data_IF_821250296140
#
_entry.id   IF_821250296140
#
_cell.length_a   1.000
_cell.length_b   1.000
_cell.length_c   1.000
_cell.angle_alpha   90.00
_cell.angle_beta   90.00
_cell.angle_gamma   90.00
#
_symmetry.space_group_name_H-M   'P 1'
#
loop_
_entity.id
_entity.type
_entity.pdbx_description
1 polymer ?
#
# COMPACT_ATOMS: atom_id res chain seq x y z
N UNK A 1 -17.88 22.54 -1.44
CA UNK A 1 -17.67 22.83 -2.40
C UNK A 1 -16.17 22.94 -2.80
N UNK A 2 -15.31 22.14 -3.17
CA UNK A 2 -13.94 22.33 -3.81
C UNK A 2 -13.71 22.64 -5.36
N UNK A 3 -13.51 24.06 -5.55
CA UNK A 3 -13.18 24.61 -6.67
C UNK A 3 -12.26 23.69 -7.61
N UNK A 4 -12.79 23.60 -8.44
CA UNK A 4 -12.11 23.02 -9.17
C UNK A 4 -11.29 23.98 -9.86
N UNK A 5 -10.79 24.46 -9.57
CA UNK A 5 -10.07 25.53 -10.17
C UNK A 5 -8.60 25.30 -9.99
N UNK A 6 -8.48 24.16 -9.50
CA UNK A 6 -7.46 23.33 -9.23
C UNK A 6 -7.03 22.94 -10.41
N UNK A 7 -7.93 22.53 -11.36
CA UNK A 7 -7.47 21.59 -12.40
C UNK A 7 -7.48 22.14 -13.61
N UNK A 8 -7.81 23.26 -13.64
CA UNK A 8 -7.65 24.59 -14.94
C UNK A 8 -6.38 24.68 -14.97
N UNK A 9 -5.38 24.93 -14.24
CA UNK A 9 -4.03 25.43 -14.42
C UNK A 9 -2.90 24.73 -14.68
N UNK A 10 -3.30 23.64 -14.86
CA UNK A 10 -2.19 22.49 -15.21
C UNK A 10 -1.76 22.06 -16.74
N UNK A 11 -2.23 23.33 -17.83
CA UNK A 11 -2.30 22.94 -18.86
C UNK A 11 -0.90 23.23 -19.53
N UNK A 12 0.06 23.77 -18.65
CA UNK A 12 1.72 23.41 -18.87
C UNK A 12 2.11 22.58 -18.35
N UNK A 13 2.05 21.50 -17.76
CA UNK A 13 2.82 20.32 -17.58
C UNK A 13 2.82 19.62 -18.72
N UNK A 14 4.66 20.14 -19.61
CA UNK A 14 5.15 18.88 -20.32
C UNK A 14 4.78 17.34 -20.42
N UNK A 15 3.90 16.88 -20.40
CA UNK A 15 4.24 15.17 -20.66
C UNK A 15 4.69 14.53 -21.56
N UNK A 16 6.05 14.05 -21.51
CA UNK A 16 7.25 13.61 -21.92
C UNK A 16 6.51 11.60 -20.85
N UNK A 17 6.41 10.64 -21.79
CA UNK A 17 6.28 9.61 -21.94
C UNK A 17 7.34 8.79 -21.95
N UNK A 18 7.45 7.96 -20.92
CA UNK A 18 9.17 7.12 -20.44
C UNK A 18 8.23 5.60 -19.96
N UNK A 19 8.79 4.53 -20.00
CA UNK A 19 8.63 3.38 -19.67
C UNK A 19 9.28 3.34 -18.39
N UNK A 20 8.89 2.87 -17.40
CA UNK A 20 8.47 2.77 -16.37
C UNK A 20 10.08 1.77 -16.09
N UNK A 21 10.63 1.35 -16.82
CA UNK A 21 12.20 0.70 -16.41
C UNK A 21 13.46 1.86 -16.43
N UNK A 22 12.66 2.88 -16.66
CA UNK A 22 13.92 4.54 -16.87
C UNK A 22 13.52 4.78 -15.24
N UNK A 23 13.04 4.51 -14.63
CA UNK A 23 12.87 4.97 -13.25
C UNK A 23 13.02 4.34 -12.30
N UNK A 24 13.25 3.02 -12.62
CA UNK A 24 12.92 2.12 -11.38
C UNK A 24 13.03 0.09 -12.07
N UNK A 25 13.89 -0.83 -10.83
CA UNK A 25 13.98 -2.17 -11.65
C UNK A 25 12.55 -2.49 -10.28
N UNK A 26 12.46 -4.19 -10.67
CA UNK A 26 11.62 -4.53 -9.75
C UNK A 26 12.60 -5.95 -9.61
N UNK A 27 12.44 -5.73 -7.70
CA UNK A 27 13.31 -6.94 -7.26
C UNK A 27 12.18 -8.21 -6.68
N UNK A 28 12.63 -9.39 -6.96
CA UNK A 28 11.73 -10.10 -6.43
C UNK A 28 11.80 -10.51 -5.10
N UNK A 29 10.78 -11.37 -4.15
CA UNK A 29 10.76 -11.65 -2.52
C UNK A 29 11.57 -12.96 -2.86
N UNK A 30 11.67 -13.51 -1.72
CA UNK A 30 12.19 -14.39 -1.05
C UNK A 30 10.93 -15.39 -0.94
N UNK A 31 11.32 -16.73 -1.34
CA UNK A 31 10.66 -18.10 -1.42
C UNK A 31 10.65 -18.26 -0.10
N UNK A 32 9.47 -18.08 1.02
CA UNK A 32 9.17 -18.48 2.56
C UNK A 32 8.69 -20.11 2.79
N UNK A 33 9.40 -20.59 3.54
CA UNK A 33 9.09 -22.42 4.10
C UNK A 33 7.52 -22.02 4.99
N UNK A 34 6.52 -22.26 4.93
CA UNK A 34 5.59 -22.18 6.12
C UNK A 34 5.77 -23.30 6.96
N UNK A 35 6.59 -24.11 7.24
CA UNK A 35 7.34 -24.38 8.28
C UNK A 35 8.06 -23.93 9.18
N UNK A 36 8.59 -22.95 8.44
CA UNK A 36 9.46 -21.64 9.69
C UNK A 36 8.61 -20.54 10.13
N UNK A 37 7.59 -20.66 9.99
CA UNK A 37 6.24 -19.51 10.35
C UNK A 37 6.23 -19.56 12.15
N UNK A 38 6.59 -18.63 12.95
CA UNK A 38 6.02 -18.71 14.04
C UNK A 38 6.20 -17.38 14.44
N UNK A 39 4.73 -17.69 15.15
CA UNK A 39 4.24 -15.90 15.76
C UNK A 39 5.03 -15.28 16.68
N UNK A 40 5.73 -16.06 17.39
CA UNK A 40 6.98 -14.86 18.08
C UNK A 40 8.12 -14.41 17.54
N UNK A 41 8.20 -14.42 16.17
CA UNK A 41 8.86 -14.03 15.29
C UNK A 41 9.12 -12.81 15.09
N UNK A 42 9.85 -11.75 15.21
CA UNK A 42 10.29 -10.70 14.97
C UNK A 42 10.20 -10.17 13.60
N UNK A 43 10.36 -10.97 12.53
CA UNK A 43 10.27 -10.58 11.30
C UNK A 43 9.05 -10.98 10.58
N UNK A 44 7.98 -9.80 10.14
CA UNK A 44 6.78 -9.96 9.48
C UNK A 44 7.59 -10.08 7.77
N UNK A 45 6.41 -11.44 7.11
CA UNK A 45 6.68 -11.63 5.82
C UNK A 45 5.58 -10.91 5.10
N UNK A 46 5.80 -9.87 4.45
CA UNK A 46 4.62 -9.01 3.94
C UNK A 46 4.82 -10.10 2.29
N UNK A 47 2.97 -10.49 2.26
CA UNK A 47 2.94 -11.04 1.33
C UNK A 47 1.56 -10.15 0.27
N UNK A 48 0.41 -10.85 -0.59
CA UNK A 48 0.24 -9.64 -1.28
C UNK A 48 -1.23 -9.50 -1.09
N UNK A 49 -1.40 -9.79 0.57
CA UNK A 49 -2.34 -9.79 1.18
C UNK A 49 -2.36 -8.51 2.06
N UNK A 50 -0.89 -8.18 2.19
CA UNK A 50 -0.36 -7.06 2.84
C UNK A 50 -0.41 -5.51 2.22
N UNK A 51 -0.12 -5.70 0.60
CA UNK A 51 -0.31 -4.69 -0.28
C UNK A 51 -1.38 -4.32 -0.95
N UNK A 52 -2.79 -4.13 -0.11
CA UNK A 52 -4.09 -3.59 0.03
C UNK A 52 -4.27 -2.65 -1.27
N UNK A 53 -3.43 -1.98 -1.72
CA UNK A 53 -3.35 -0.77 -2.38
C UNK A 53 -3.75 0.74 -1.87
N UNK A 54 -3.76 0.70 -0.73
CA UNK A 54 -3.92 2.04 0.17
C UNK A 54 -2.41 2.03 0.14
N UNK A 55 -2.15 3.64 0.82
CA UNK A 55 -0.48 4.37 0.93
C UNK A 55 -0.09 3.37 1.45
N UNK A 56 -0.65 2.98 2.45
CA UNK A 56 0.74 1.83 3.68
C UNK A 56 0.29 0.32 3.27
N UNK A 57 1.32 -0.59 3.72
CA UNK A 57 1.23 -2.05 4.26
C UNK A 57 -0.13 -2.31 5.05
N UNK A 58 -0.61 -3.02 5.25
CA UNK A 58 -1.17 -3.67 6.13
C UNK A 58 -0.67 -4.74 6.87
N UNK A 59 -0.04 -4.79 7.85
CA UNK A 59 0.89 -5.76 9.01
C UNK A 59 0.34 -6.38 9.52
N UNK A 60 -1.36 -6.23 9.86
CA UNK A 60 -2.04 -6.87 10.99
C UNK A 60 -1.66 -8.47 11.24
N UNK A 61 -2.11 -8.96 9.99
CA UNK A 61 -2.09 -10.77 9.52
C UNK A 61 -1.04 -11.08 9.02
N UNK A 62 0.58 -10.69 9.46
CA UNK A 62 1.56 -11.14 8.74
C UNK A 62 2.17 -12.80 9.49
N UNK A 63 2.37 -13.73 8.67
CA UNK A 63 3.55 -14.33 8.77
C UNK A 63 4.82 -14.38 9.26
N UNK A 64 5.18 -14.26 10.55
CA UNK A 64 6.60 -14.46 10.92
C UNK A 64 7.39 -15.12 11.04
N UNK A 65 8.68 -14.71 11.30
CA UNK A 65 9.79 -15.73 11.26
C UNK A 65 10.62 -15.64 12.83
N UNK A 66 11.54 -16.09 13.27
CA UNK A 66 12.27 -16.01 14.30
C UNK A 66 13.56 -15.17 13.42
N UNK A 67 14.59 -16.08 12.21
CA UNK A 67 15.63 -15.62 12.06
C UNK A 67 15.75 -15.61 10.96
N UNK A 68 16.37 -14.90 10.35
CA UNK A 68 16.41 -14.64 8.25
C UNK A 68 16.76 -15.88 7.89
N UNK A 69 16.87 -15.96 6.69
CA UNK A 69 17.42 -17.21 6.03
C UNK A 69 18.40 -17.14 5.92
N UNK A 70 19.52 -17.82 5.61
CA UNK A 70 20.87 -17.69 5.58
C UNK A 70 21.17 -17.06 4.13
N UNK A 71 20.23 -17.19 3.08
CA UNK A 71 20.40 -16.76 1.60
C UNK A 71 19.39 -15.66 1.38
N UNK A 72 18.83 -15.02 1.92
CA UNK A 72 18.33 -13.85 2.20
C UNK A 72 19.24 -12.59 1.25
N UNK A 73 18.64 -12.16 0.77
CA UNK A 73 19.37 -10.85 0.47
C UNK A 73 19.05 -9.45 0.30
N UNK A 74 19.63 -8.61 0.13
CA UNK A 74 19.54 -7.16 1.10
C UNK A 74 18.44 -6.75 0.69
N UNK A 75 18.11 -6.52 -0.60
CA UNK A 75 16.45 -5.81 -0.96
C UNK A 75 15.36 -6.60 -1.07
N UNK A 76 15.92 -7.77 -0.24
CA UNK A 76 14.81 -8.69 0.39
C UNK A 76 14.54 -8.45 2.15
N UNK A 77 15.45 -7.90 2.34
CA UNK A 77 14.88 -6.89 3.87
C UNK A 77 14.40 -5.51 3.68
N UNK A 78 12.95 -4.99 4.36
CA UNK A 78 12.31 -4.08 3.17
C UNK A 78 12.80 -2.74 4.71
N UNK A 79 12.98 -1.71 3.87
CA UNK A 79 13.15 -0.07 4.73
C UNK A 79 11.59 0.58 4.22
N UNK A 80 11.78 1.17 5.50
CA UNK A 80 10.92 2.22 5.65
C UNK A 80 10.33 2.99 4.05
N UNK A 81 9.10 3.65 3.44
CA UNK A 81 9.55 3.57 2.43
C UNK A 81 9.42 2.90 0.72
N UNK A 82 9.72 1.65 1.10
CA UNK A 82 10.06 1.07 0.58
C UNK A 82 8.53 0.68 -0.66
N UNK A 83 8.60 0.74 -1.75
CA UNK A 83 7.46 0.59 -3.00
C UNK A 83 7.13 -0.89 -3.08
N UNK A 84 6.01 -1.13 -2.96
CA UNK A 84 5.80 -2.75 -3.31
C UNK A 84 4.68 -3.01 -3.97
N UNK A 85 4.89 -3.67 -4.52
CA UNK A 85 3.97 -3.82 -5.56
C UNK A 85 2.90 -5.40 -5.30
N UNK A 86 1.89 -5.43 -5.60
CA UNK A 86 1.18 -7.48 -5.84
C UNK A 86 1.28 -8.11 -7.29
N UNK A 87 2.34 -8.66 -7.40
CA UNK A 87 2.43 -9.17 -8.94
C UNK A 87 1.04 -10.52 -8.97
N UNK A 88 0.59 -11.13 -7.85
CA UNK A 88 -0.48 -12.25 -8.01
C UNK A 88 -1.61 -11.82 -7.48
N UNK A 89 -2.65 -12.37 -7.98
CA UNK A 89 -4.36 -12.17 -7.13
C UNK A 89 -4.59 -10.84 -7.31
N UNK A 90 -4.48 -9.55 -6.56
CA UNK A 90 -5.08 -8.60 -6.97
C UNK A 90 -3.54 -7.74 -7.33
N UNK A 91 -3.28 -8.12 -9.16
CA UNK A 91 -2.07 -7.51 -9.38
C UNK A 91 -2.08 -6.00 -9.63
N UNK A 92 -1.04 -5.06 -9.33
CA UNK A 92 -1.19 -3.49 -9.86
C UNK A 92 -1.15 -3.01 -8.43
N UNK A 93 -1.60 -3.22 -7.32
CA UNK A 93 -2.07 -2.66 -5.95
C UNK A 93 -0.71 -2.23 -5.49
N UNK A 94 -0.54 -1.06 -5.28
CA UNK A 94 1.17 -0.62 -4.83
C UNK A 94 1.10 0.29 -3.54
N UNK A 95 1.53 -0.04 -2.42
CA UNK A 95 1.52 0.31 -1.07
C UNK A 95 3.08 0.69 -0.64
N UNK A 96 3.39 1.65 0.57
CA UNK A 96 4.73 1.79 0.67
C UNK A 96 4.83 1.12 2.24
N UNK A 97 5.88 0.81 2.41
CA UNK A 97 6.23 -0.05 3.64
C UNK A 97 6.67 0.84 4.39
N UNK A 98 6.15 0.87 5.99
CA UNK A 98 6.21 1.33 7.07
C UNK A 98 7.52 1.03 8.06
N UNK A 99 7.89 1.68 8.39
CA UNK A 99 9.05 1.41 9.54
C UNK A 99 8.67 0.14 10.39
N UNK A 100 9.58 -1.04 10.28
CA UNK A 100 9.52 -2.60 11.00
C UNK A 100 10.67 -3.02 10.76
N UNK A 101 10.26 -3.95 11.31
CA UNK A 101 11.43 -5.56 10.37
C UNK A 101 10.46 -6.36 9.49
N UNK A 102 10.25 -5.98 8.04
CA UNK A 102 9.44 -6.39 7.08
C UNK A 102 10.54 -7.37 5.96
N UNK A 103 9.59 -8.56 5.56
CA UNK A 103 10.48 -9.18 4.39
C UNK A 103 9.53 -9.48 3.36
N UNK A 104 9.96 -9.79 2.37
CA UNK A 104 9.72 -9.09 0.81
C UNK A 104 9.29 -10.60 0.28
N UNK A 105 7.65 -11.10 0.44
CA UNK A 105 7.66 -12.28 -0.27
C UNK A 105 7.99 -12.61 -1.39
N UNK A 106 7.82 -13.86 -2.25
CA UNK A 106 8.00 -14.15 -3.71
C UNK A 106 7.24 -13.18 -4.98
N UNK A 107 5.97 -13.17 -4.10
CA UNK A 107 4.97 -12.60 -4.61
C UNK A 107 4.63 -11.15 -4.76
N UNK A 108 5.19 -10.46 -4.37
CA UNK A 108 5.51 -9.08 -4.14
C UNK A 108 6.55 -8.54 -4.51
N UNK A 109 6.74 -7.90 -5.58
CA UNK A 109 7.77 -6.89 -5.87
C UNK A 109 7.95 -5.31 -5.07
N UNK A 110 9.62 -5.26 -5.17
CA UNK A 110 10.05 -4.25 -4.74
C UNK A 110 10.46 -3.40 -5.73
N UNK A 111 9.82 -2.03 -6.09
CA UNK A 111 10.64 -1.15 -7.06
C UNK A 111 11.43 -0.36 -6.45
N UNK A 112 12.79 -0.64 -6.46
CA UNK A 112 14.64 -0.51 -6.67
C UNK A 112 14.33 1.04 -7.64
N UNK A 113 13.83 2.27 -6.88
CA UNK A 113 14.39 3.54 -7.62
C UNK A 113 15.70 3.97 -8.35
N UNK A 114 15.69 4.30 -9.06
CA UNK A 114 16.72 4.86 -9.83
C UNK A 114 17.03 6.49 -9.09
N UNK A 115 18.61 6.57 -9.50
CA UNK A 115 19.18 7.87 -8.64
C UNK A 115 18.28 8.57 -9.18
N UNK A 116 18.03 10.01 -8.41
CA UNK A 116 17.52 10.98 -8.73
C UNK A 116 15.98 10.81 -8.85
N UNK A 117 15.07 9.68 -8.98
CA UNK A 117 13.70 9.83 -8.84
C UNK A 117 12.68 10.13 -7.09
N UNK A 118 11.79 11.06 -7.67
CA UNK A 118 11.31 11.57 -6.59
C UNK A 118 10.66 10.40 -6.18
N UNK A 119 10.56 9.54 -5.12
CA UNK A 119 9.77 8.60 -4.65
C UNK A 119 8.08 8.84 -4.59
N UNK A 120 7.57 10.05 -3.90
CA UNK A 120 6.67 9.77 -3.78
C UNK A 120 5.83 10.17 -5.08
N UNK A 121 6.35 11.26 -5.88
CA UNK A 121 5.97 11.48 -6.96
C UNK A 121 5.63 10.19 -7.97
N UNK A 122 6.37 9.12 -8.12
CA UNK A 122 6.47 7.80 -8.86
C UNK A 122 5.39 7.20 -8.02
N UNK A 123 5.09 7.02 -6.76
CA UNK A 123 4.08 6.50 -5.72
C UNK A 123 2.94 6.62 -6.14
N UNK A 124 2.74 7.90 -6.54
CA UNK A 124 1.16 8.86 -6.81
C UNK A 124 0.46 8.45 -8.07
N UNK A 125 1.67 8.01 -9.19
CA UNK A 125 1.52 7.55 -10.57
C UNK A 125 0.71 6.38 -10.25
N UNK A 126 1.73 5.58 -9.21
CA UNK A 126 1.58 3.88 -9.53
C UNK A 126 0.39 3.52 -8.60
N UNK A 127 0.03 4.35 -7.79
CA UNK A 127 -0.90 4.18 -6.69
C UNK A 127 -2.63 4.53 -7.28
N UNK A 128 -2.31 4.64 -8.90
CA UNK A 128 -3.39 5.52 -9.67
C UNK A 128 -4.01 4.13 -10.20
N UNK A 129 -5.70 4.35 -9.79
CA UNK A 129 -6.65 3.17 -10.80
C UNK A 129 -5.89 2.97 -12.42
N UNK A 130 -5.54 4.11 -12.81
CA UNK A 130 -5.00 3.87 -14.22
C UNK A 130 -3.84 2.71 -14.25
N UNK A 131 -3.17 3.24 -13.51
CA UNK A 131 -2.07 2.46 -13.59
C UNK A 131 -2.53 0.23 -12.93
N UNK A 132 -3.13 0.57 -12.14
CA UNK A 132 -3.88 -0.72 -11.32
C UNK A 132 -4.35 -1.20 -12.92
N UNK A 133 -5.58 -0.42 -13.40
CA UNK A 133 -6.35 -1.13 -14.33
C UNK A 133 -5.02 -2.04 -15.89
N UNK A 134 -4.05 -0.97 -15.93
CA UNK A 134 -3.36 -1.35 -16.80
C UNK A 134 -2.64 -2.64 -16.36
N UNK A 135 -2.14 -3.02 -15.45
CA UNK A 135 -1.83 -4.56 -15.04
C UNK A 135 -2.86 -5.54 -14.66
N UNK A 136 -3.61 -5.02 -14.35
CA UNK A 136 -5.03 -6.42 -14.38
C UNK A 136 -4.96 -6.55 -15.82
N UNK A 137 -4.99 -5.58 -16.99
CA UNK A 137 -5.25 -5.92 -18.93
C UNK A 137 -4.02 -6.49 -18.57
N UNK A 138 -2.96 -6.65 -18.38
CA UNK A 138 -1.33 -7.88 -18.79
C UNK A 138 -2.11 -8.85 -18.26
N UNK A 139 -2.48 -8.94 -17.29
CA UNK A 139 -2.58 -10.71 -15.95
C UNK A 139 -3.60 -11.49 -16.94
N UNK A 140 -4.40 -10.82 -17.70
CA UNK A 140 -5.86 -11.35 -18.25
C UNK A 140 -5.66 -12.50 -19.36
N UNK A 141 -6.28 -13.39 -18.65
CA UNK A 141 -6.24 -14.58 -20.01
C UNK A 141 -5.82 -16.14 -19.22
N UNK A 142 -4.64 -15.47 -17.83
CA UNK A 142 -4.11 -16.26 -16.77
C UNK A 142 -5.48 -17.40 -15.98
N UNK A 143 -5.61 -18.40 -15.69
CA UNK A 143 -6.06 -18.80 -14.70
C UNK A 143 -6.29 -18.44 -13.45
N UNK A 144 -4.76 -17.53 -13.22
CA UNK A 144 -4.82 -16.78 -12.10
C UNK A 144 -3.87 -15.17 -12.24
N UNK A 145 -4.46 -14.60 -12.18
CA UNK A 145 -3.94 -12.90 -12.70
C UNK A 145 -2.94 -13.25 -12.01
N UNK A 146 -1.66 -13.28 -12.49
CA UNK A 146 -0.28 -12.69 -12.60
C UNK A 146 0.73 -11.80 -13.57
N UNK A 147 1.32 -11.27 -12.92
CA UNK A 147 1.82 -10.49 -13.70
C UNK A 147 3.29 -10.45 -13.33
N UNK A 148 4.41 -10.34 -14.62
CA UNK A 148 5.44 -10.32 -14.62
C UNK A 148 6.36 -8.91 -14.54
N UNK A 149 7.57 -9.34 -13.94
CA UNK A 149 8.77 -7.82 -14.11
C UNK A 149 8.65 -7.13 -15.28
N UNK A 150 8.61 -7.45 -16.39
CA UNK A 150 8.74 -6.79 -18.07
C UNK A 150 7.24 -6.35 -17.94
N UNK A 151 6.40 -6.60 -17.58
CA UNK A 151 4.56 -6.21 -17.17
C UNK A 151 5.07 -4.97 -16.83
N UNK A 152 5.24 -4.84 -15.77
CA UNK A 152 5.20 -3.33 -14.80
C UNK A 152 6.84 -2.55 -15.63
N UNK A 153 7.62 -3.06 -16.21
CA UNK A 153 8.70 -2.29 -16.67
C UNK A 153 8.45 -1.56 -17.54
N UNK A 154 7.56 -1.98 -18.58
CA UNK A 154 7.10 -1.68 -19.67
C UNK A 154 6.30 -0.75 -19.71
N UNK A 155 5.32 -0.54 -18.81
CA UNK A 155 4.30 0.68 -18.06
C UNK A 155 4.92 1.66 -18.63
N UNK A 156 4.01 2.45 -19.68
CA UNK A 156 4.48 3.81 -20.06
C UNK A 156 3.48 4.96 -19.00
N UNK A 157 4.58 5.60 -18.14
CA UNK A 157 3.92 6.80 -17.48
C UNK A 157 4.52 8.46 -17.98
N UNK A 158 3.39 9.47 -17.89
CA UNK A 158 3.71 10.26 -17.67
C UNK A 158 5.01 11.23 -16.88
N UNK A 159 5.82 11.74 -16.73
CA UNK A 159 7.07 11.97 -15.92
C UNK A 159 7.31 13.13 -16.78
N UNK A 160 7.80 14.30 -16.18
CA UNK A 160 7.82 15.92 -16.21
C UNK A 160 9.67 16.02 -16.24
N UNK A 161 9.95 16.06 -17.26
CA UNK A 161 11.60 16.76 -17.25
C UNK A 161 11.49 17.86 -16.28
N UNK A 162 10.79 18.86 -15.63
CA UNK A 162 11.10 19.76 -14.71
C UNK A 162 10.62 19.02 -13.30
N UNK A 163 12.19 19.22 -12.69
CA UNK A 163 12.07 18.89 -11.11
C UNK A 163 11.42 19.39 -10.44
N UNK A 164 11.30 20.86 -10.48
CA UNK A 164 10.10 21.46 -9.77
C UNK A 164 8.49 21.22 -9.91
N UNK A 165 8.31 20.53 -10.93
CA UNK A 165 7.09 20.66 -11.09
C UNK A 165 6.78 19.34 -10.76
N UNK A 166 7.96 18.13 -10.42
CA UNK A 166 7.73 16.89 -10.20
C UNK A 166 7.17 17.33 -8.29
N UNK A 167 8.50 17.92 -7.91
CA UNK A 167 8.54 18.23 -6.30
C UNK A 167 7.06 18.94 -5.65
N UNK A 168 6.67 19.71 -6.71
CA UNK A 168 5.39 20.33 -5.88
C UNK A 168 4.15 19.36 -6.23
N UNK A 169 4.33 18.58 -7.42
CA UNK A 169 3.01 17.77 -7.96
C UNK A 169 3.17 16.73 -6.40
N UNK A 170 4.41 15.97 -6.21
CA UNK A 170 4.18 15.65 -4.84
C UNK A 170 3.98 15.83 -3.91
N UNK A 171 4.46 16.84 -3.30
CA UNK A 171 3.94 17.52 -2.13
C UNK A 171 2.68 18.17 -1.93
N UNK A 172 1.42 18.23 -2.67
CA UNK A 172 0.27 18.41 -3.44
C UNK A 172 -0.48 17.18 -2.91
N UNK A 173 -0.15 15.90 -3.60
CA UNK A 173 -0.71 15.00 -3.75
C UNK A 173 -0.73 13.78 -2.54
N UNK A 174 0.69 14.26 -1.93
CA UNK A 174 0.84 13.99 -0.33
C UNK A 174 0.26 14.48 0.45
N UNK A 175 0.16 15.88 0.68
CA UNK A 175 -0.89 16.41 1.70
C UNK A 175 -2.45 16.26 1.71
N UNK A 176 -2.97 15.76 0.37
CA UNK A 176 -4.35 15.01 0.55
C UNK A 176 -4.10 14.11 0.99
N UNK A 177 -3.31 12.84 0.64
CA UNK A 177 -3.07 11.86 1.38
C UNK A 177 -3.40 11.34 2.92
N UNK A 178 -2.11 12.52 3.03
CA UNK A 178 -2.18 12.74 4.63
C UNK A 178 -3.46 13.21 5.07
N UNK A 179 -4.32 14.53 4.46
CA UNK A 179 -5.52 14.71 5.02
C UNK A 179 -6.72 13.60 5.03
N UNK A 180 -6.59 12.60 3.64
CA UNK A 180 -7.65 11.50 3.41
C UNK A 180 -7.22 10.14 4.82
N UNK A 181 -5.76 9.98 5.29
CA UNK A 181 -5.68 9.06 6.03
C UNK A 181 -5.74 9.69 7.07
N UNK A 182 -6.07 10.86 7.87
CA UNK A 182 -6.65 11.38 8.94
C UNK A 182 -7.85 11.83 8.90
N UNK A 183 -8.96 11.58 8.27
CA UNK A 183 -10.19 11.88 8.35
C UNK A 183 -10.66 10.19 8.22
N UNK A 184 -10.26 9.17 7.27
CA UNK A 184 -10.21 7.79 7.84
C UNK A 184 -10.32 7.15 9.22
N UNK A 185 -8.63 7.93 9.76
CA UNK A 185 -8.63 7.26 11.23
C UNK A 185 -9.85 8.02 12.17
N UNK A 186 -9.99 8.79 11.70
CA UNK A 186 -11.12 9.97 12.70
C UNK A 186 -12.66 9.19 12.46
N UNK A 187 -12.98 8.88 11.58
CA UNK A 187 -14.27 8.30 11.33
C UNK A 187 -13.94 6.58 11.70
N UNK A 188 -12.77 6.50 11.66
CA UNK A 188 -12.73 4.77 12.21
C UNK A 188 -12.85 5.24 13.80
N UNK A 189 -12.06 6.03 14.72
CA UNK A 189 -12.69 6.79 16.39
C UNK A 189 -13.62 6.90 16.01
N UNK A 190 -14.76 7.43 15.26
CA UNK A 190 -16.29 7.81 16.18
C UNK A 190 -16.85 6.45 15.66
N UNK A 191 -16.61 5.60 15.24
CA UNK A 191 -17.41 4.48 14.72
C UNK A 191 -16.83 3.24 15.83
N UNK A 192 -16.10 3.02 16.35
CA UNK A 192 -15.46 2.47 18.16
C UNK A 192 -16.12 3.39 18.87
N UNK A 193 -16.12 4.91 19.14
CA UNK A 193 -16.95 5.37 20.24
C UNK A 193 -18.21 5.02 20.14
N UNK A 194 -18.86 5.10 18.66
CA UNK A 194 -20.48 4.95 18.95
C UNK A 194 -20.79 3.69 19.26
N UNK A 195 -19.85 2.68 18.75
CA UNK A 195 -20.03 1.04 19.13
C UNK A 195 -19.71 0.76 20.66
N UNK A 196 -19.15 1.31 21.01
CA UNK A 196 -18.93 1.22 22.61
C UNK A 196 -20.06 1.99 23.44
N UNK A 197 -20.99 3.11 22.83
CA UNK A 197 -21.86 3.88 23.46
C UNK A 197 -22.95 3.10 23.76
N UNK A 198 -23.29 2.53 22.19
CA UNK A 198 -24.58 1.04 21.97
C UNK A 198 -24.56 0.37 23.29
N UNK A 199 -23.10 -0.41 23.28
CA UNK A 199 -23.08 -1.31 23.98
C UNK A 199 -23.51 -0.84 25.91
N UNK A 200 -23.02 0.65 26.31
CA UNK A 200 -23.03 0.42 27.46
C UNK A 200 -24.54 0.87 27.80
N UNK A 201 -25.35 1.17 26.28
CA UNK A 201 -26.98 1.62 26.94
C UNK A 201 -27.51 0.38 26.79
N UNK A 202 -27.03 -0.74 26.11
CA UNK A 202 -27.84 -2.16 26.39
C UNK A 202 -27.02 -3.18 27.50
N UNK A 203 -26.26 -2.50 28.08
CA UNK A 203 -26.13 -3.60 29.63
C UNK A 203 -26.79 -2.37 30.53
N UNK A 204 -26.90 -1.76 30.62
CA UNK A 204 -27.56 -0.51 31.19
C UNK A 204 -29.06 -1.10 31.60
N UNK A 205 -29.53 -1.42 30.27
CA UNK A 205 -30.74 -1.86 30.15
C UNK A 205 -31.12 -3.84 30.89
N UNK A 206 -30.26 -4.55 31.17
CA UNK A 206 -30.28 -5.79 31.65
C UNK A 206 -30.13 -5.71 33.36
N UNK A 207 -29.49 -4.75 33.70
CA UNK A 207 -29.29 -4.42 35.53
C UNK A 207 -30.54 -3.93 36.04
N UNK A 208 -31.68 -3.49 35.66
CA UNK A 208 -32.57 -3.09 36.21
C UNK A 208 -34.14 -3.92 36.49
N UNK A 209 -34.02 -5.47 35.89
CA UNK A 209 -35.14 -5.99 36.43
C UNK A 209 -34.13 -7.05 37.46
N UNK A 210 -34.23 -6.67 38.91
CA UNK A 210 -34.76 -7.72 39.97
C UNK A 210 -34.68 -6.47 41.40
N UNK A 211 -36.12 -5.74 41.61
CA UNK A 211 -36.53 -5.69 42.94
C UNK A 211 -37.70 -4.91 42.80
N UNK A 212 -38.51 -6.02 42.66
CA UNK A 212 -40.24 -5.96 43.22
C UNK A 212 -41.00 -7.04 42.78
N UNK A 213 -41.58 -8.00 43.51
CA UNK A 213 -42.54 -8.44 43.88
C UNK A 213 -42.28 -9.49 44.89
N UNK A 214 -42.46 -8.97 45.69
CA UNK A 214 -42.69 -10.24 47.44
C UNK A 214 -44.03 -9.18 47.87
N UNK A 215 -44.89 -9.98 47.73
CA UNK A 215 -46.19 -9.92 48.87
C UNK A 215 -47.22 -11.19 48.65
#
# INVERSE_FOLDING_TARGET
>A
VCDXXIFVRTKRFVRNYYMLVEYCDIENGYAFQSGKYNALGKWKILTITNVPGERYINDEDCNCIINLPNDIQDHQVLKEGDILISLTGNVGRVSLCKNGNYLLNQRVGLLQLAKNVNQEFLYQILSSQRFENSMIACGQGAAQMNIGKGDVENYVLPYSSNGNNILFAAKILHSYDECIINELRRLTLLTMQKQYLLTQMFIXTSGTKDSSFAY
#
